data_IF_464981343565
#
_entry.id   IF_464981343565
#
_cell.length_a   1.000
_cell.length_b   1.000
_cell.length_c   1.000
_cell.angle_alpha   90.00
_cell.angle_beta   90.00
_cell.angle_gamma   90.00
#
_symmetry.space_group_name_H-M   'P 1'
#
loop_
_entity.id
_entity.type
_entity.pdbx_description
1 polymer ?
#
# COMPACT_ATOMS: atom_id res chain seq x y z
N UNK A 1 17.49 7.51 10.54
CA UNK A 1 16.86 6.03 9.93
C UNK A 1 15.80 6.51 9.23
N UNK A 2 15.16 7.84 8.95
CA UNK A 2 13.80 7.94 7.91
C UNK A 2 14.00 8.37 6.95
N UNK A 3 15.09 8.49 6.56
CA UNK A 3 15.46 9.05 5.31
C UNK A 3 15.85 7.33 4.28
N UNK A 4 16.29 6.24 5.20
CA UNK A 4 16.83 5.14 4.15
C UNK A 4 15.46 4.63 4.52
N UNK A 5 14.49 4.63 5.66
CA UNK A 5 13.17 3.63 5.06
C UNK A 5 12.31 4.61 4.36
N UNK A 6 12.16 5.52 3.79
CA UNK A 6 11.31 6.36 2.83
C UNK A 6 11.69 5.53 1.63
N UNK A 7 13.14 5.70 1.35
CA UNK A 7 14.01 5.19 0.15
C UNK A 7 13.69 3.46 -0.17
N UNK A 8 13.43 2.56 0.92
CA UNK A 8 13.10 1.28 0.86
C UNK A 8 11.61 1.28 0.82
N UNK A 9 10.57 1.83 1.26
CA UNK A 9 9.24 1.99 0.70
C UNK A 9 8.77 2.54 -0.32
N UNK A 10 9.89 3.53 -1.19
CA UNK A 10 9.74 3.72 -2.42
C UNK A 10 10.14 2.98 -3.42
N UNK A 11 11.60 1.93 -3.22
CA UNK A 11 11.67 1.29 -3.75
C UNK A 11 11.13 0.10 -3.93
N UNK A 12 10.25 -0.34 -2.96
CA UNK A 12 9.23 -1.31 -2.61
C UNK A 12 8.38 -0.91 -3.97
N UNK A 13 7.39 0.66 -3.95
CA UNK A 13 6.30 0.82 -4.79
C UNK A 13 7.02 0.70 -6.24
N UNK A 14 8.04 1.28 -6.51
CA UNK A 14 9.10 1.71 -7.87
C UNK A 14 8.99 0.44 -8.72
N UNK A 15 9.89 -0.39 -7.70
CA UNK A 15 10.28 -1.55 -8.55
C UNK A 15 8.92 -3.03 -8.73
N UNK A 16 8.87 -3.60 -7.35
CA UNK A 16 7.56 -4.22 -6.91
C UNK A 16 5.93 -3.63 -7.32
N UNK A 17 5.81 -2.59 -7.92
CA UNK A 17 4.76 -2.36 -8.48
C UNK A 17 3.59 -2.21 -7.34
N UNK A 18 3.92 -2.07 -6.20
CA UNK A 18 2.98 -1.93 -4.91
C UNK A 18 2.23 -0.02 -5.42
N UNK A 19 0.86 0.23 -4.91
CA UNK A 19 0.95 1.24 -4.95
C UNK A 19 0.58 1.66 -4.03
N UNK A 20 0.88 1.48 -2.70
CA UNK A 20 1.06 1.74 -1.57
C UNK A 20 2.18 1.00 -0.51
N UNK A 21 3.14 1.59 0.25
CA UNK A 21 3.65 0.73 1.64
C UNK A 21 3.78 1.69 2.73
N UNK A 22 3.40 0.84 3.98
CA UNK A 22 3.21 1.69 5.11
C UNK A 22 4.17 0.81 6.31
N UNK A 23 4.97 1.22 6.60
CA UNK A 23 5.75 1.26 8.09
C UNK A 23 5.08 1.16 9.32
N UNK A 24 5.09 0.33 9.71
CA UNK A 24 4.20 0.35 11.32
C UNK A 24 5.18 -0.08 12.82
N UNK A 25 5.71 0.78 13.17
CA UNK A 25 6.99 0.59 13.89
C UNK A 25 6.35 0.27 15.63
N UNK A 26 6.77 -0.98 16.08
CA UNK A 26 6.89 -1.19 17.27
C UNK A 26 7.34 -0.05 18.16
N UNK A 27 6.35 0.07 19.53
CA UNK A 27 6.80 1.28 20.27
C UNK A 27 7.54 1.17 21.20
N UNK A 28 8.77 1.54 21.22
CA UNK A 28 10.21 1.32 22.16
C UNK A 28 9.70 1.13 24.05
N UNK A 29 8.64 2.62 24.15
CA UNK A 29 7.79 2.55 25.56
C UNK A 29 6.91 1.42 25.65
N UNK A 30 6.20 0.96 24.57
CA UNK A 30 5.15 0.25 24.76
C UNK A 30 4.97 -1.14 23.66
N UNK A 31 6.01 -1.98 23.62
CA UNK A 31 5.73 -2.74 22.77
C UNK A 31 4.51 -3.64 22.44
N UNK A 32 3.36 -3.39 23.03
CA UNK A 32 2.28 -3.54 22.33
C UNK A 32 1.42 -3.05 21.34
N UNK A 33 2.22 -1.90 21.16
CA UNK A 33 1.85 -0.47 20.15
C UNK A 33 2.45 -0.63 19.16
N UNK A 34 1.81 -0.57 17.78
CA UNK A 34 2.10 -0.25 16.47
C UNK A 34 1.84 1.18 15.96
N UNK A 35 3.15 2.02 15.71
CA UNK A 35 2.98 3.33 15.70
C UNK A 35 3.42 3.72 14.03
N UNK A 36 2.49 4.66 13.57
CA UNK A 36 2.95 4.46 11.64
C UNK A 36 4.16 5.68 11.79
N UNK A 37 5.13 4.88 11.25
CA UNK A 37 6.08 5.56 10.94
C UNK A 37 6.53 6.16 10.20
N UNK A 38 6.12 5.60 8.64
CA UNK A 38 6.71 6.38 7.36
C UNK A 38 5.71 5.53 6.11
N UNK A 39 5.53 6.11 5.21
CA UNK A 39 4.28 5.87 4.31
C UNK A 39 4.91 6.34 2.99
N UNK A 40 4.99 5.81 1.98
CA UNK A 40 5.23 6.05 0.63
C UNK A 40 3.80 5.29 -0.42
N UNK A 41 3.11 6.15 -1.19
CA UNK A 41 2.35 5.76 -2.51
C UNK A 41 2.81 6.44 -3.35
N UNK A 42 2.29 5.67 -4.82
CA UNK A 42 2.55 5.96 -6.18
C UNK A 42 1.08 5.82 -6.52
N UNK A 43 0.99 7.65 -7.17
CA UNK A 43 -0.10 7.95 -7.38
C UNK A 43 -0.67 7.47 -8.84
N UNK A 44 0.72 7.21 -9.74
CA UNK A 44 0.71 7.48 -11.26
C UNK A 44 0.12 5.60 -11.28
N UNK A 45 0.59 4.29 -10.99
CA UNK A 45 0.54 3.07 -11.77
C UNK A 45 -0.85 2.56 -11.75
N UNK A 46 -1.94 3.14 -11.79
CA UNK A 46 -2.82 2.65 -12.43
C UNK A 46 -3.40 2.98 -14.22
N UNK A 47 -2.14 3.23 -14.54
CA UNK A 47 -2.33 2.57 -16.46
C UNK A 47 -2.19 1.32 -16.77
N UNK A 48 -3.24 0.49 -17.39
CA UNK A 48 -3.27 -0.47 -18.17
C UNK A 48 -2.07 -1.45 -18.34
N UNK A 49 -1.93 -2.55 -17.96
CA UNK A 49 -1.01 -3.77 -18.43
C UNK A 49 -0.16 -3.07 -19.64
N UNK A 50 1.09 -3.08 -19.94
CA UNK A 50 2.02 -2.61 -21.00
C UNK A 50 1.24 -3.45 -22.21
N UNK A 51 0.65 -2.70 -23.03
CA UNK A 51 0.30 -3.14 -24.60
C UNK A 51 1.81 -2.87 -25.28
N UNK A 52 1.20 -4.54 -25.61
CA UNK A 52 2.86 -4.33 -26.41
C UNK A 52 2.83 -3.54 -27.87
N UNK A 53 3.31 -2.60 -28.04
CA UNK A 53 3.32 -2.23 -29.37
C UNK A 53 4.92 -1.29 -29.22
N UNK A 54 5.77 -1.63 -30.24
CA UNK A 54 7.14 -1.55 -30.33
C UNK A 54 7.12 -0.01 -30.26
N UNK A 55 8.91 -0.03 -30.17
CA UNK A 55 9.77 0.63 -30.23
C UNK A 55 10.31 2.57 -29.68
N UNK A 56 11.21 2.25 -28.86
CA UNK A 56 12.86 3.02 -28.58
C UNK A 56 12.06 4.48 -27.80
N UNK A 57 13.20 4.13 -26.81
CA UNK A 57 13.74 5.45 -25.88
C UNK A 57 12.94 6.56 -25.83
N UNK A 58 12.44 7.01 -24.77
CA UNK A 58 13.08 8.10 -24.63
C UNK A 58 13.61 8.57 -22.55
N UNK A 59 14.96 8.57 -22.14
CA UNK A 59 15.44 8.75 -21.52
C UNK A 59 14.88 9.99 -20.19
N UNK A 60 13.97 9.55 -19.03
CA UNK A 60 13.45 10.76 -18.39
C UNK A 60 14.92 11.31 -17.78
N UNK A 61 14.88 12.36 -17.45
CA UNK A 61 15.67 13.71 -16.84
C UNK A 61 14.88 13.81 -15.28
N UNK A 62 15.52 13.06 -14.24
CA UNK A 62 14.89 13.66 -12.92
C UNK A 62 14.61 15.13 -13.16
N UNK A 63 13.39 15.42 -12.65
CA UNK A 63 13.61 17.32 -12.13
C UNK A 63 11.66 18.01 -12.25
N UNK A 64 11.27 17.96 -11.21
CA UNK A 64 10.43 18.82 -10.82
C UNK A 64 8.90 19.44 -11.62
N UNK A 65 8.31 18.43 -11.20
CA UNK A 65 6.52 19.25 -11.78
C UNK A 65 6.12 19.93 -11.01
N UNK A 66 6.28 21.60 -11.95
CA UNK A 66 5.47 22.61 -11.55
C UNK A 66 4.23 22.31 -12.86
N UNK A 67 3.02 22.63 -12.73
CA UNK A 67 1.91 23.26 -13.50
C UNK A 67 2.03 22.68 -14.99
N UNK A 68 1.04 21.86 -15.26
CA UNK A 68 -0.24 22.36 -16.78
C UNK A 68 -0.56 21.08 -17.21
N UNK A 69 -1.46 20.64 -17.70
CA UNK A 69 -2.48 19.69 -17.65
C UNK A 69 -2.83 20.00 -19.64
N UNK A 70 -2.27 19.19 -20.40
CA UNK A 70 -2.69 19.10 -21.77
C UNK A 70 -3.40 17.93 -21.93
N UNK A 71 -4.56 18.01 -22.71
CA UNK A 71 -5.62 17.14 -22.58
C UNK A 71 -5.78 15.66 -23.25
N UNK A 72 -6.54 14.67 -22.54
CA UNK A 72 -6.60 13.81 -23.19
C UNK A 72 -7.87 13.16 -22.27
N UNK A 73 -9.25 13.42 -22.76
CA UNK A 73 -10.19 13.61 -22.05
C UNK A 73 -11.24 12.53 -21.39
N UNK A 74 -10.59 11.14 -21.60
CA UNK A 74 -11.12 9.80 -21.58
C UNK A 74 -10.38 8.86 -21.04
N UNK A 75 -8.99 8.98 -20.84
CA UNK A 75 -8.01 8.95 -19.87
C UNK A 75 -7.55 9.26 -18.86
N UNK A 76 -7.82 10.59 -18.67
CA UNK A 76 -7.84 11.66 -17.37
C UNK A 76 -8.25 11.40 -16.17
N UNK A 77 -9.70 11.36 -16.47
CA UNK A 77 -10.83 10.84 -15.82
C UNK A 77 -10.66 9.87 -14.56
N UNK A 78 -10.60 8.73 -15.65
CA UNK A 78 -10.04 7.42 -14.60
C UNK A 78 -8.56 7.76 -13.90
N UNK A 79 -7.88 8.09 -14.23
CA UNK A 79 -6.29 8.64 -13.37
C UNK A 79 -6.40 9.39 -12.00
N UNK A 80 -7.24 10.74 -12.14
CA UNK A 80 -8.06 11.28 -11.12
C UNK A 80 -8.59 11.09 -10.38
N UNK A 81 -9.40 10.17 -10.49
CA UNK A 81 -10.67 9.13 -9.70
C UNK A 81 -9.98 8.23 -8.90
N UNK A 82 -9.14 7.45 -9.60
CA UNK A 82 -8.32 6.41 -8.89
C UNK A 82 -7.52 7.42 -7.97
N UNK A 83 -6.32 8.27 -8.41
CA UNK A 83 -5.55 9.27 -8.10
C UNK A 83 -6.46 9.54 -6.28
N UNK A 84 -7.71 10.30 -6.55
CA UNK A 84 -7.99 10.63 -5.39
C UNK A 84 -8.31 9.21 -4.21
N UNK A 85 -8.92 8.19 -4.70
CA UNK A 85 -9.17 7.07 -3.79
C UNK A 85 -8.37 6.33 -3.05
N UNK A 86 -6.85 6.63 -3.86
CA UNK A 86 -5.62 5.90 -2.89
C UNK A 86 -4.95 7.12 -1.89
N UNK A 87 -5.12 8.48 -2.10
CA UNK A 87 -4.96 9.48 -1.40
C UNK A 87 -6.05 9.67 -0.36
N UNK A 88 -7.07 9.45 -0.37
CA UNK A 88 -8.07 9.19 0.45
C UNK A 88 -8.16 7.85 1.33
N UNK A 89 -7.74 6.99 0.87
CA UNK A 89 -7.99 5.57 1.83
C UNK A 89 -6.42 5.84 2.65
N UNK A 90 -5.31 6.40 1.85
CA UNK A 90 -3.94 6.96 2.94
C UNK A 90 -4.15 8.03 3.51
N UNK A 91 -4.96 8.54 3.63
CA UNK A 91 -5.42 9.38 4.46
C UNK A 91 -6.31 9.63 5.62
N UNK A 92 -7.08 8.22 5.21
CA UNK A 92 -7.91 7.60 6.21
C UNK A 92 -7.62 6.50 7.14
N UNK A 93 -6.33 6.14 6.50
CA UNK A 93 -5.95 5.29 7.52
C UNK A 93 -4.71 5.85 8.62
N UNK A 94 -4.50 6.90 7.76
CA UNK A 94 -3.70 7.46 8.70
C UNK A 94 -4.24 8.44 10.07
N UNK A 95 -5.61 9.23 9.86
CA UNK A 95 -6.47 9.85 10.72
C UNK A 95 -7.29 8.79 11.57
N UNK A 96 -7.50 7.54 11.21
CA UNK A 96 -8.27 6.61 12.25
C UNK A 96 -7.46 5.70 12.57
N UNK A 97 -6.22 5.22 12.23
CA UNK A 97 -5.75 4.17 12.93
C UNK A 97 -3.96 4.49 13.42
N UNK A 98 -3.61 5.87 13.42
CA UNK A 98 -2.40 6.79 13.76
C UNK A 98 -1.55 5.19 14.56
N UNK A 99 -2.35 4.76 15.71
CA UNK A 99 -1.56 3.36 16.66
C UNK A 99 -2.40 2.29 16.46
N UNK A 100 -2.04 1.24 16.24
CA UNK A 100 -2.34 0.12 16.39
C UNK A 100 -2.11 -0.64 17.82
N UNK A 101 -2.69 -1.64 18.14
CA UNK A 101 -2.28 -2.57 19.27
C UNK A 101 -1.97 -4.02 18.55
N UNK A 102 -0.80 -4.14 19.35
CA UNK A 102 -0.29 -6.03 18.43
C UNK A 102 -1.52 -6.76 18.94
N UNK A 103 -2.15 -7.78 18.23
CA UNK A 103 -2.88 -8.75 18.13
C UNK A 103 -4.21 -8.43 17.64
N UNK A 104 -4.45 -6.83 17.44
CA UNK A 104 -5.52 -6.25 17.19
C UNK A 104 -5.33 -6.03 15.10
N UNK A 105 -6.60 -6.10 14.33
CA UNK A 105 -6.62 -5.72 13.19
C UNK A 105 -5.37 -6.65 12.16
N UNK A 106 -5.72 -5.79 10.82
CA UNK A 106 -4.89 -6.81 10.26
C UNK A 106 -3.08 -6.91 10.21
N UNK A 107 -2.35 -5.62 11.06
CA UNK A 107 -1.12 -5.55 11.19
C UNK A 107 -0.94 -6.27 12.41
N UNK A 108 -1.55 -5.57 13.72
CA UNK A 108 -1.72 -5.96 15.26
C UNK A 108 -1.20 -7.60 14.94
N UNK A 109 -2.13 -8.30 14.34
CA UNK A 109 -2.25 -10.03 14.07
C UNK A 109 -0.62 -10.39 14.02
N UNK A 110 -0.70 -9.86 12.47
CA UNK A 110 0.46 -9.84 11.62
C UNK A 110 1.88 -9.94 12.71
N UNK A 111 2.12 -8.77 13.53
CA UNK A 111 3.28 -8.31 14.54
C UNK A 111 3.27 -9.41 16.02
N UNK A 112 1.92 -9.87 15.89
CA UNK A 112 1.22 -10.75 17.32
C UNK A 112 2.10 -12.38 17.09
N UNK A 113 1.63 -12.90 15.64
CA UNK A 113 1.77 -14.41 14.97
C UNK A 113 3.02 -14.46 14.90
N UNK A 114 3.29 -13.53 13.94
CA UNK A 114 5.02 -13.57 13.45
C UNK A 114 4.67 -14.06 11.93
N UNK A 115 3.63 -14.38 11.42
CA UNK A 115 3.46 -14.87 9.98
C UNK A 115 3.07 -13.75 9.61
N UNK A 116 3.65 -14.04 7.77
CA UNK A 116 3.42 -13.20 6.76
C UNK A 116 1.70 -13.05 6.03
N UNK A 117 0.76 -12.01 6.23
CA UNK A 117 -0.69 -12.30 5.66
C UNK A 117 -0.37 -12.12 4.23
N UNK A 118 -1.35 -12.71 2.87
CA UNK A 118 -1.67 -12.41 1.78
C UNK A 118 -3.30 -12.23 1.37
N UNK A 119 -3.48 -11.17 1.18
CA UNK A 119 -4.71 -11.35 1.53
C UNK A 119 -5.26 -10.87 0.02
N UNK A 120 -6.22 -11.65 -0.80
CA UNK A 120 -6.50 -10.89 -2.23
C UNK A 120 -8.13 -11.32 -2.06
N UNK A 121 -8.41 -10.09 -2.55
CA UNK A 121 -10.04 -9.77 -2.76
C UNK A 121 -10.83 -10.79 -3.16
N UNK A 122 -10.58 -11.25 -4.25
CA UNK A 122 -11.58 -12.43 -4.95
C UNK A 122 -11.22 -13.97 -3.84
N UNK A 123 -10.36 -14.23 -2.86
CA UNK A 123 -10.40 -15.25 -1.74
C UNK A 123 -10.45 -14.97 -0.72
N UNK A 124 -10.72 -13.60 0.24
CA UNK A 124 -11.20 -12.84 1.29
C UNK A 124 -12.24 -13.75 1.75
N UNK A 125 -12.52 -14.56 2.24
CA UNK A 125 -13.53 -15.46 3.24
C UNK A 125 -13.91 -14.73 4.30
N UNK A 126 -15.11 -14.23 4.33
CA UNK A 126 -15.63 -13.92 5.16
C UNK A 126 -15.65 -14.52 6.80
N UNK A 127 -15.11 -15.82 6.91
CA UNK A 127 -15.57 -16.71 8.21
C UNK A 127 -13.67 -17.18 8.61
N UNK A 128 -12.71 -16.40 7.54
CA UNK A 128 -11.10 -16.90 8.07
C UNK A 128 -10.64 -15.59 9.06
N UNK A 129 -11.51 -14.73 9.28
CA UNK A 129 -10.68 -13.45 9.87
C UNK A 129 -11.80 -12.70 11.26
N UNK A 130 -11.54 -12.24 12.15
CA UNK A 130 -12.96 -11.46 12.55
C UNK A 130 -13.06 -9.83 11.78
N UNK A 131 -14.43 -9.56 12.50
CA UNK A 131 -15.06 -8.46 11.94
C UNK A 131 -14.00 -7.31 11.39
N UNK A 132 -13.65 -6.79 12.08
CA UNK A 132 -12.24 -5.93 12.19
C UNK A 132 -11.14 -5.99 11.29
N UNK A 133 -10.83 -6.95 11.10
CA UNK A 133 -9.69 -7.56 10.15
C UNK A 133 -11.02 -7.24 8.52
N UNK A 134 -11.62 -7.75 8.34
CA UNK A 134 -12.66 -7.89 7.28
C UNK A 134 -13.04 -6.68 7.41
N UNK A 135 -13.42 -5.60 8.09
CA UNK A 135 -13.89 -3.93 7.51
C UNK A 135 -12.51 -3.76 7.11
N UNK A 136 -11.09 -3.52 7.73
CA UNK A 136 -9.74 -2.71 7.46
C UNK A 136 -9.70 -3.24 5.99
N UNK A 137 -9.68 -4.57 5.69
CA UNK A 137 -9.30 -4.87 3.84
C UNK A 137 -10.66 -4.66 3.69
N UNK A 138 -11.75 -4.33 3.71
CA UNK A 138 -12.77 -3.94 2.76
C UNK A 138 -12.84 -2.86 2.13
N UNK A 139 -12.24 -1.62 3.40
CA UNK A 139 -11.86 -0.36 3.34
C UNK A 139 -10.67 -0.06 1.70
N UNK A 140 -9.69 -0.95 2.02
CA UNK A 140 -8.30 -1.25 1.24
C UNK A 140 -9.19 -1.61 -0.15
N UNK A 141 -9.63 -2.67 -0.13
CA UNK A 141 -10.39 -2.96 -1.56
C UNK A 141 -11.46 -2.39 -2.44
N UNK A 142 -12.29 -1.12 -1.41
CA UNK A 142 -13.27 -0.07 -1.72
C UNK A 142 -12.44 0.98 -2.48
N UNK A 143 -11.43 1.14 -2.10
CA UNK A 143 -10.29 2.09 -3.03
C UNK A 143 -9.30 1.72 -4.15
N UNK A 144 -10.18 0.44 -4.37
CA UNK A 144 -9.33 -0.14 -5.78
C UNK A 144 -8.10 -1.01 -5.40
N UNK A 145 -7.33 -1.73 -4.45
CA UNK A 145 -6.98 -2.73 -3.97
C UNK A 145 -7.38 -4.11 -4.58
N UNK A 146 -6.43 -4.97 -5.02
CA UNK A 146 -6.78 -6.37 -4.67
C UNK A 146 -6.22 -7.36 -4.07
N UNK A 147 -4.67 -6.58 -3.53
CA UNK A 147 -3.65 -7.34 -2.74
C UNK A 147 -3.47 -6.59 -1.60
N UNK A 148 -3.32 -7.09 -0.59
CA UNK A 148 -2.88 -6.94 0.50
C UNK A 148 -1.65 -7.71 1.20
N UNK A 149 -0.49 -7.05 1.78
CA UNK A 149 0.50 -8.08 2.34
C UNK A 149 0.93 -7.34 3.58
N UNK A 150 0.73 -8.09 4.29
CA UNK A 150 1.17 -7.81 5.40
C UNK A 150 2.20 -8.41 6.14
N UNK A 151 3.56 -8.07 6.35
CA UNK A 151 5.06 -8.62 6.72
C UNK A 151 5.52 -8.34 7.81
N UNK A 152 5.50 -8.71 9.10
CA UNK A 152 6.08 -8.76 10.51
C UNK A 152 7.83 -8.78 9.95
N UNK A 153 8.16 -7.76 10.82
CA UNK A 153 9.95 -7.42 10.32
C UNK A 153 10.38 -7.04 11.89
N UNK A 154 10.44 -8.30 12.31
CA UNK A 154 11.52 -8.28 13.95
C UNK A 154 12.48 -7.91 13.76
N UNK A 155 13.30 -7.36 15.01
CA UNK A 155 11.70 -6.50 16.39
C UNK A 155 11.27 -5.27 15.74
N UNK A 156 11.13 -4.84 14.61
CA UNK A 156 11.36 -3.41 14.50
C UNK A 156 10.14 -2.95 14.18
N UNK A 157 8.97 -3.87 13.25
CA UNK A 157 7.72 -3.67 13.09
C UNK A 157 7.27 -4.14 11.85
N UNK A 158 6.16 -3.93 11.37
CA UNK A 158 4.79 -4.47 10.33
C UNK A 158 5.25 -3.81 9.16
N UNK A 159 5.37 -4.60 7.90
CA UNK A 159 5.72 -3.77 6.79
C UNK A 159 3.75 -4.12 6.14
N UNK A 160 3.52 -2.86 5.55
CA UNK A 160 1.84 -3.07 4.90
C UNK A 160 1.82 -2.79 3.61
N UNK A 161 2.03 -3.53 2.37
CA UNK A 161 1.48 -3.17 1.39
C UNK A 161 0.35 -3.71 0.58
N UNK A 162 -0.12 -2.55 -0.17
CA UNK A 162 -1.20 -2.78 -1.38
C UNK A 162 -1.17 -2.58 -2.72
N UNK A 163 -1.57 -3.56 -3.43
CA UNK A 163 -1.46 -3.25 -4.98
C UNK A 163 -2.97 -3.66 -5.66
N UNK A 164 -3.57 -2.63 -6.94
CA UNK A 164 -4.41 -2.67 -7.53
C UNK A 164 -4.65 -4.18 -8.68
N UNK A 165 -3.25 -5.04 -8.30
CA UNK A 165 -3.59 -5.74 -9.10
C UNK A 165 -3.02 -7.48 -8.38
N UNK A 166 -4.28 -8.28 -8.58
CA UNK A 166 -4.50 -9.61 -7.68
C UNK A 166 -3.04 -10.18 -8.17
N UNK A 167 -2.00 -10.32 -7.26
CA UNK A 167 -0.78 -11.14 -7.46
C UNK A 167 -0.76 -11.89 -6.05
N UNK A 168 -0.24 -13.49 -6.69
CA UNK A 168 0.34 -14.09 -5.63
C UNK A 168 1.66 -13.98 -5.73
N UNK A 169 2.98 -13.25 -4.77
CA UNK A 169 4.06 -13.24 -4.89
C UNK A 169 4.49 -14.83 -4.54
N UNK A 170 4.48 -15.91 -5.02
CA UNK A 170 5.00 -17.14 -4.73
C UNK A 170 6.59 -17.13 -4.03
N UNK A 171 6.49 -17.07 -3.11
CA UNK A 171 7.60 -17.43 -2.17
C UNK A 171 8.73 -18.53 -1.99
#
# INVERSE_FOLDING_TARGET
>A
MGLLLKEVLKTLCGVNQWCYAIFWKIGYQNPKLLIWEECHYEPTLWSAPPSTSGTENLALPFGEWEGHLGSDVHSSQLQIQAGGRLCSLINKMMVNNQVNIVGEGIVGRAAFTGNHEWILANNCSKDAHPPEVLNEVHHQFSAGMQTIAVIPVCPHGVLQLGSSLARILGL
#
